data_IF_483287450238
#
_entry.id   IF_483287450238
#
_cell.length_a   1.000
_cell.length_b   1.000
_cell.length_c   1.000
_cell.angle_alpha   90.00
_cell.angle_beta   90.00
_cell.angle_gamma   90.00
#
_symmetry.space_group_name_H-M   'P 1'
#
loop_
_entity.id
_entity.type
_entity.pdbx_description
1 polymer ?
#
# COMPACT_ATOMS: atom_id res chain seq x y z
N UNK A 1 15.29 -22.68 1.50
CA UNK A 1 15.26 -20.84 0.58
C UNK A 1 13.49 -21.51 0.31
N UNK A 2 13.07 -22.67 -0.64
CA UNK A 2 11.65 -22.69 -0.76
C UNK A 2 10.88 -22.28 -0.16
N UNK A 3 10.25 -22.64 1.01
CA UNK A 3 9.72 -22.11 2.18
C UNK A 3 9.68 -20.99 2.44
N UNK A 4 10.65 -19.66 2.10
CA UNK A 4 10.63 -18.67 2.69
C UNK A 4 9.77 -17.60 1.51
N UNK A 5 9.88 -17.74 0.35
CA UNK A 5 9.75 -17.33 -0.58
C UNK A 5 7.74 -17.68 -0.85
N UNK A 6 7.50 -19.23 -0.66
CA UNK A 6 6.33 -19.13 -0.88
C UNK A 6 5.38 -18.13 0.49
N UNK A 7 6.06 -18.21 1.46
CA UNK A 7 5.26 -17.56 2.36
C UNK A 7 5.42 -15.80 2.08
N UNK A 8 6.64 -15.52 1.27
CA UNK A 8 6.44 -13.95 0.84
C UNK A 8 4.94 -14.14 -0.03
N UNK A 9 4.90 -14.73 -1.03
CA UNK A 9 3.93 -14.82 -1.89
C UNK A 9 2.36 -14.86 -0.85
N UNK A 10 2.32 -15.69 -0.29
CA UNK A 10 1.14 -15.90 0.88
C UNK A 10 1.04 -14.84 1.35
N UNK A 11 1.95 -13.90 2.01
CA UNK A 11 1.84 -12.59 2.50
C UNK A 11 0.99 -11.47 1.20
N UNK A 12 2.09 -11.54 0.52
CA UNK A 12 1.56 -10.39 -0.57
C UNK A 12 -0.01 -10.70 -1.32
N UNK A 13 -0.48 -11.86 -1.31
CA UNK A 13 -2.14 -12.34 -1.77
C UNK A 13 -2.60 -11.99 -0.75
N UNK A 14 -1.74 -12.25 0.70
CA UNK A 14 -3.42 -11.64 1.61
C UNK A 14 -3.25 -9.80 2.07
N UNK A 15 -2.38 -9.01 1.48
CA UNK A 15 -2.72 -7.93 1.68
C UNK A 15 -2.85 -7.39 0.51
N UNK A 16 -2.83 -7.86 -0.66
CA UNK A 16 -3.45 -7.36 -2.03
C UNK A 16 -5.41 -8.16 -1.86
N UNK A 17 -5.36 -9.25 -1.20
CA UNK A 17 -6.95 -9.47 -0.62
C UNK A 17 -7.36 -8.18 0.39
N UNK A 18 -6.50 -7.77 0.79
CA UNK A 18 -6.72 -6.71 2.02
C UNK A 18 -7.49 -5.33 1.50
N UNK A 19 -6.19 -5.03 0.33
CA UNK A 19 -6.76 -3.81 -0.42
C UNK A 19 -8.01 -4.55 -1.20
N UNK A 20 -8.51 -4.98 -1.87
CA UNK A 20 -9.69 -5.41 -2.54
C UNK A 20 -10.89 -4.90 -1.04
N UNK A 21 -10.55 -5.63 -0.04
CA UNK A 21 -11.72 -5.52 1.17
C UNK A 21 -11.45 -4.06 1.93
N UNK A 22 -10.61 -3.23 1.44
CA UNK A 22 -10.16 -1.95 1.87
C UNK A 22 -10.70 -0.87 0.96
N UNK A 23 -10.77 -1.21 -0.64
CA UNK A 23 -11.71 -0.45 -1.16
C UNK A 23 -13.32 -0.97 -1.50
N UNK A 24 -13.82 -2.11 -0.79
CA UNK A 24 -15.27 -2.12 -0.55
C UNK A 24 -15.60 -0.96 0.56
N UNK A 25 -14.70 -0.93 1.55
CA UNK A 25 -15.39 0.83 2.34
C UNK A 25 -14.91 1.84 1.22
N UNK A 26 -16.12 2.22 0.73
CA UNK A 26 -16.15 3.55 0.60
C UNK A 26 -16.69 4.78 1.67
N UNK A 27 -15.91 5.44 2.00
CA UNK A 27 -15.64 6.60 2.61
C UNK A 27 -16.54 7.57 1.98
N UNK A 28 -17.77 8.45 2.29
CA UNK A 28 -17.89 9.64 1.09
C UNK A 28 -17.27 10.58 1.56
N UNK A 29 -16.54 11.43 0.19
CA UNK A 29 -15.43 12.34 0.00
C UNK A 29 -16.66 13.12 -0.85
N UNK A 30 -15.43 14.60 -0.99
CA UNK A 30 -16.20 15.93 -1.35
C UNK A 30 -17.01 15.56 -2.91
N UNK A 31 -16.39 14.78 -3.77
CA UNK A 31 -16.80 14.66 -5.34
C UNK A 31 -16.95 13.44 -5.50
N UNK A 32 -16.38 12.30 -4.69
CA UNK A 32 -15.92 10.83 -4.76
C UNK A 32 -16.08 10.15 -3.95
N UNK A 33 -16.36 9.04 -3.74
CA UNK A 33 -15.91 8.00 -2.36
C UNK A 33 -14.27 7.70 -2.92
N UNK A 34 -13.80 7.97 -1.27
CA UNK A 34 -12.68 7.65 -1.38
C UNK A 34 -12.60 5.72 -0.76
N UNK A 35 -11.30 5.02 -1.13
CA UNK A 35 -11.75 3.75 -1.04
C UNK A 35 -10.12 3.42 0.35
N UNK A 36 -10.12 2.63 0.69
CA UNK A 36 -8.50 2.20 1.67
C UNK A 36 -7.88 0.72 0.66
N UNK A 37 -7.74 0.88 -0.27
CA UNK A 37 -7.03 0.04 -1.33
C UNK A 37 -5.82 -0.03 -1.12
N UNK A 38 -4.88 1.64 -0.63
CA UNK A 38 -3.75 1.81 -0.86
C UNK A 38 -3.04 1.36 0.73
N UNK A 39 -4.09 1.42 2.02
CA UNK A 39 -3.39 1.29 3.13
C UNK A 39 -2.61 -0.03 3.06
N UNK A 40 -3.44 -1.17 2.63
CA UNK A 40 -2.34 -2.91 3.08
C UNK A 40 -1.42 -2.48 1.64
N UNK A 41 -0.91 -1.73 1.02
CA UNK A 41 0.03 -1.52 0.35
C UNK A 41 1.20 -1.03 1.04
N UNK A 42 0.75 0.34 1.82
CA UNK A 42 1.73 0.46 2.52
C UNK A 42 2.26 -0.14 3.69
N UNK A 43 1.46 -0.63 4.51
CA UNK A 43 1.70 -2.02 5.11
C UNK A 43 2.60 -2.93 4.18
N UNK A 44 2.55 -3.32 3.39
CA UNK A 44 3.24 -4.74 2.74
C UNK A 44 4.75 -3.78 2.89
N UNK A 45 4.75 -2.62 1.85
CA UNK A 45 5.87 -1.90 1.95
C UNK A 45 6.75 -1.69 3.07
N UNK A 46 5.94 -1.35 4.15
CA UNK A 46 7.16 -1.24 5.14
C UNK A 46 7.42 -2.47 5.90
N UNK A 47 6.64 -3.44 6.00
CA UNK A 47 6.84 -4.45 6.88
C UNK A 47 7.80 -5.56 6.20
N UNK A 48 7.15 -5.67 4.32
CA UNK A 48 7.58 -7.04 3.66
C UNK A 48 8.83 -6.26 2.69
N UNK A 49 8.96 -4.86 2.36
CA UNK A 49 9.81 -4.26 1.77
C UNK A 49 9.33 -3.79 0.39
N UNK A 50 9.97 -3.34 -0.41
CA UNK A 50 9.66 -2.10 -1.61
C UNK A 50 9.11 -2.84 -2.99
N UNK A 51 9.70 -4.52 -3.51
CA UNK A 51 8.90 -5.50 -4.09
C UNK A 51 7.34 -5.71 -3.59
N UNK A 52 7.55 -6.35 -2.17
CA UNK A 52 6.12 -6.94 -1.63
C UNK A 52 4.87 -5.16 -1.98
N UNK A 53 5.67 -4.45 -1.57
CA UNK A 53 4.81 -2.81 -1.83
C UNK A 53 4.04 -2.70 -3.12
N UNK A 54 5.31 -2.86 -3.94
CA UNK A 54 5.18 -2.46 -5.48
C UNK A 54 4.18 -3.80 -5.86
N UNK A 55 4.30 -4.79 -5.24
CA UNK A 55 3.49 -5.46 -6.07
C UNK A 55 1.54 -5.31 -5.67
N UNK A 56 1.70 -5.22 -4.06
CA UNK A 56 0.17 -5.42 -3.33
C UNK A 56 -0.28 -3.51 -4.11
N UNK A 57 0.70 -2.71 -4.07
CA UNK A 57 0.05 -1.33 -4.60
C UNK A 57 -0.47 -1.41 -6.38
N UNK A 58 0.10 -2.18 -6.65
CA UNK A 58 -0.52 -2.49 -8.19
C UNK A 58 -1.83 -3.01 -8.65
N UNK A 59 -1.75 -4.40 -8.06
CA UNK A 59 -2.57 -5.32 -7.93
C UNK A 59 -3.81 -4.61 -6.80
N UNK A 60 -3.46 -4.52 -5.79
CA UNK A 60 -4.47 -4.03 -5.24
C UNK A 60 -5.35 -2.67 -5.79
N UNK A 61 -4.87 -1.80 -6.25
CA UNK A 61 -5.41 -0.60 -7.35
C UNK A 61 -5.98 -1.19 -8.12
N UNK A 62 -5.59 -2.22 -8.91
CA UNK A 62 -6.61 -2.89 -10.34
C UNK A 62 -7.86 -3.41 -9.50
N UNK A 63 -7.63 -3.96 -8.71
CA UNK A 63 -8.45 -5.02 -7.89
C UNK A 63 -9.74 -3.89 -7.33
N UNK A 64 -9.22 -2.99 -6.68
CA UNK A 64 -10.27 -1.61 -6.18
C UNK A 64 -10.96 -1.13 -7.33
N UNK A 65 -10.05 -0.89 -8.59
CA UNK A 65 -10.79 -0.56 -9.83
C UNK A 65 -11.56 -1.30 -10.77
N UNK A 66 -11.90 -2.71 -10.19
CA UNK A 66 -12.38 -3.37 -10.95
C UNK A 66 -13.72 -3.56 -10.08
N UNK A 67 -13.61 -3.76 -9.21
CA UNK A 67 -14.90 -3.26 -8.20
C UNK A 67 -15.01 -2.19 -7.90
N UNK A 68 -14.39 -1.17 -8.32
CA UNK A 68 -15.10 0.24 -8.62
C UNK A 68 -15.80 0.62 -10.29
N UNK A 69 -15.76 -0.45 -10.93
CA UNK A 69 -16.68 -0.42 -11.96
C UNK A 69 -15.49 0.01 -13.61
N UNK A 70 -14.08 -0.02 -13.27
CA UNK A 70 -13.17 1.00 -13.74
C UNK A 70 -13.75 1.83 -15.32
N UNK A 71 -14.00 3.04 -14.02
CA UNK A 71 -14.79 4.63 -14.81
C UNK A 71 -13.77 4.71 -15.82
N UNK A 72 -12.44 4.96 -15.69
CA UNK A 72 -11.19 5.11 -16.66
C UNK A 72 -10.77 3.94 -17.80
N UNK A 73 -11.55 2.61 -17.47
CA UNK A 73 -11.24 1.57 -18.10
C UNK A 73 -9.77 1.30 -18.21
N UNK A 74 -9.33 0.89 -19.68
CA UNK A 74 -7.27 0.39 -19.06
C UNK A 74 -6.40 1.43 -18.71
N UNK A 75 -6.50 2.79 -18.71
CA UNK A 75 -5.98 3.70 -18.04
C UNK A 75 -5.72 3.61 -16.48
N UNK A 76 -6.28 2.58 -15.62
CA UNK A 76 -6.21 1.64 -14.15
C UNK A 76 -5.09 0.53 -14.10
N UNK A 77 -4.35 0.71 -15.60
CA UNK A 77 -3.42 -0.06 -16.06
C UNK A 77 -1.94 1.10 -15.85
N UNK A 78 -2.25 1.88 -16.16
CA UNK A 78 -1.25 2.81 -15.58
C UNK A 78 -0.74 2.98 -14.56
N UNK A 79 -2.04 3.82 -13.93
CA UNK A 79 -2.32 3.90 -12.04
C UNK A 79 -1.57 2.84 -11.58
N UNK A 80 -2.58 1.38 -11.66
CA UNK A 80 -1.45 0.45 -11.08
C UNK A 80 0.05 0.71 -11.59
N UNK A 81 0.64 1.12 -12.48
CA UNK A 81 2.26 1.15 -12.45
C UNK A 81 2.44 2.03 -11.61
N UNK A 82 1.76 3.03 -11.51
CA UNK A 82 2.00 4.11 -10.40
C UNK A 82 2.75 4.07 -9.07
N UNK A 83 1.07 3.51 -8.50
CA UNK A 83 0.56 2.88 -7.26
C UNK A 83 1.95 2.06 -6.81
N UNK A 84 2.22 0.90 -7.64
CA UNK A 84 3.70 -0.26 -7.25
C UNK A 84 4.81 0.68 -7.30
N UNK A 85 4.81 2.31 -8.05
CA UNK A 85 6.38 2.57 -8.18
C UNK A 85 6.66 3.53 -7.03
N UNK A 86 5.00 4.25 -6.71
CA UNK A 86 5.18 5.39 -5.14
C UNK A 86 4.95 4.00 -4.14
N UNK A 87 4.15 2.99 -3.75
CA UNK A 87 4.52 2.18 -3.24
C UNK A 87 6.00 1.70 -2.30
N UNK A 88 6.47 1.23 -3.76
CA UNK A 88 8.21 0.45 -3.33
C UNK A 88 9.04 1.98 -2.93
N UNK A 89 9.03 3.03 -3.40
CA UNK A 89 9.67 4.66 -2.91
C UNK A 89 9.07 4.75 -1.41
N UNK A 90 7.94 4.50 -1.37
CA UNK A 90 7.16 4.28 0.20
C UNK A 90 8.32 3.66 1.25
N UNK A 91 8.34 2.76 0.69
CA UNK A 91 9.33 1.26 1.31
C UNK A 91 10.52 1.98 1.72
N UNK A 92 11.27 2.22 0.82
CA UNK A 92 12.75 2.89 0.69
C UNK A 92 12.58 3.92 2.00
N UNK A 93 12.01 4.87 2.04
CA UNK A 93 11.92 6.15 2.65
C UNK A 93 11.46 5.44 3.85
N UNK A 94 10.54 4.59 4.15
CA UNK A 94 9.86 4.57 5.67
C UNK A 94 10.99 3.31 6.28
N UNK A 95 11.59 2.80 5.42
CA UNK A 95 12.41 1.70 6.11
C UNK A 95 14.27 2.38 6.07
N UNK A 96 13.92 3.38 5.78
CA UNK A 96 15.41 4.18 6.24
C UNK A 96 15.00 5.11 7.39
N UNK A 97 14.03 4.89 8.23
CA UNK A 97 13.78 5.61 9.45
C UNK A 97 13.16 6.62 9.31
N UNK A 98 12.96 7.59 7.64
CA UNK A 98 12.16 8.78 7.95
C UNK A 98 10.74 8.58 7.60
N UNK A 99 10.27 7.54 8.45
CA UNK A 99 8.69 7.50 8.85
C UNK A 99 8.22 8.86 7.68
N UNK A 100 7.97 9.94 8.44
CA UNK A 100 7.47 10.90 8.44
C UNK A 100 7.57 11.60 6.40
N UNK A 101 8.68 11.60 6.21
CA UNK A 101 8.56 12.11 4.87
C UNK A 101 8.29 10.98 4.03
N UNK A 102 8.27 9.65 3.97
CA UNK A 102 7.96 8.38 3.79
C UNK A 102 5.89 9.27 3.79
N UNK A 103 5.60 9.26 4.33
CA UNK A 103 4.14 9.51 4.24
C UNK A 103 4.25 10.84 4.00
N UNK A 104 4.50 11.66 4.01
CA UNK A 104 4.27 13.46 3.43
C UNK A 104 4.46 12.94 1.61
N UNK A 105 5.86 12.18 1.61
CA UNK A 105 6.55 11.48 -0.52
C UNK A 105 4.71 10.82 -1.13
N UNK A 106 4.27 9.63 0.12
CA UNK A 106 3.16 8.82 -0.51
C UNK A 106 1.83 10.17 -0.72
N UNK A 107 1.77 10.98 0.34
CA UNK A 107 0.71 12.18 0.03
C UNK A 107 0.85 13.11 -0.98
N UNK A 108 1.79 13.52 -0.85
CA UNK A 108 1.70 14.34 -2.38
C UNK A 108 1.95 13.85 -3.72
N UNK A 109 2.86 12.37 -3.61
CA UNK A 109 2.94 11.73 -4.98
C UNK A 109 2.16 11.27 -5.78
N UNK A 110 0.79 10.52 -4.79
CA UNK A 110 -0.37 10.22 -5.23
C UNK A 110 -1.35 11.05 -5.64
N UNK A 111 -0.92 12.57 -4.59
CA UNK A 111 -2.53 13.44 -4.93
C UNK A 111 -1.83 14.41 -6.13
N UNK A 112 -0.69 14.30 -5.97
CA UNK A 112 -0.32 15.66 -7.41
C UNK A 112 0.18 14.95 -8.18
N UNK A 113 1.36 14.48 -7.91
CA UNK A 113 2.35 13.43 -9.64
C UNK A 113 1.72 12.39 -9.85
N UNK A 114 0.87 11.40 -9.46
CA UNK A 114 0.49 10.48 -10.21
C UNK A 114 -0.87 10.75 -11.21
N UNK A 115 -1.78 11.26 -10.55
CA UNK A 115 -2.77 11.97 -11.63
C UNK A 115 -2.10 13.20 -12.50
N UNK A 116 -0.93 13.17 -12.72
CA UNK A 116 -0.26 14.66 -14.05
C UNK A 116 -0.29 14.34 -15.46
N UNK A 117 -0.43 12.64 -15.40
CA UNK A 117 -0.10 12.50 -16.73
C UNK A 117 -1.89 12.48 -17.41
N UNK A 118 -2.83 12.45 -16.60
CA UNK A 118 -4.31 12.61 -16.79
C UNK A 118 -4.60 14.21 -17.29
N UNK A 119 -3.84 15.51 -16.59
CA UNK A 119 -3.52 16.25 -17.26
C UNK A 119 -3.52 16.43 -18.80
N UNK A 120 -2.92 15.50 -19.02
CA UNK A 120 -2.37 15.89 -20.91
C UNK A 120 -2.99 15.08 -21.51
N UNK A 121 -3.22 13.78 -21.05
CA UNK A 121 -4.67 12.52 -21.77
C UNK A 121 -5.96 12.76 -21.79
N UNK A 122 -6.77 13.31 -20.60
CA UNK A 122 -7.63 13.95 -20.38
C UNK A 122 -7.93 14.89 -20.75
N UNK A 123 -7.82 16.06 -19.31
CA UNK A 123 -8.31 17.53 -19.31
C UNK A 123 -7.17 18.16 -18.12
N UNK A 124 -7.05 19.57 -18.12
CA UNK A 124 -6.49 20.45 -17.14
C UNK A 124 -7.72 20.44 -16.07
N UNK A 125 -8.87 20.24 -16.32
CA UNK A 125 -10.15 20.27 -15.51
C UNK A 125 -10.13 18.76 -14.70
N UNK A 126 -10.03 17.70 -15.40
CA UNK A 126 -10.24 16.74 -14.71
C UNK A 126 -8.90 16.25 -13.83
N UNK A 127 -7.82 16.53 -14.72
CA UNK A 127 -6.64 16.80 -13.21
C UNK A 127 -7.04 17.50 -11.82
N UNK A 128 -7.81 18.67 -12.11
CA UNK A 128 -8.04 19.73 -11.19
C UNK A 128 -9.45 18.95 -9.92
N UNK A 129 -9.80 18.54 -10.88
CA UNK A 129 -11.42 17.66 -9.84
C UNK A 129 -10.89 16.40 -9.17
N UNK A 130 -10.00 15.70 -9.64
CA UNK A 130 -9.54 14.49 -8.87
C UNK A 130 -9.01 14.81 -7.91
N UNK A 131 -8.01 16.16 -7.43
CA UNK A 131 -6.83 16.67 -6.54
C UNK A 131 -7.75 16.44 -4.98
N UNK A 132 -9.07 16.92 -4.97
CA UNK A 132 -9.67 16.99 -3.80
C UNK A 132 -9.92 15.61 -3.05
N UNK A 133 -10.34 14.65 -3.66
CA UNK A 133 -10.82 13.06 -4.19
C UNK A 133 -9.47 12.51 -3.63
N UNK A 134 -8.88 12.70 -4.21
CA UNK A 134 -6.95 11.91 -4.19
C UNK A 134 -6.57 12.47 -3.02
N UNK A 135 -6.26 13.95 -2.07
CA UNK A 135 -5.22 14.07 -0.98
C UNK A 135 -6.39 13.46 0.18
N UNK A 136 -7.62 13.42 -0.05
CA UNK A 136 -9.03 12.89 1.37
C UNK A 136 -7.66 11.33 1.03
N UNK A 137 -7.94 10.43 0.42
CA UNK A 137 -7.65 9.24 0.04
C UNK A 137 -6.36 8.99 0.52
N UNK A 138 -5.60 9.38 -0.04
CA UNK A 138 -4.03 9.77 0.49
C UNK A 138 -3.92 9.62 1.44
N UNK A 139 -4.45 11.06 1.97
CA UNK A 139 -4.15 11.36 3.70
C UNK A 139 -4.57 9.63 4.84
N UNK A 140 -5.65 9.67 4.36
CA UNK A 140 -6.68 8.37 5.18
C UNK A 140 -5.97 7.49 4.83
N UNK A 141 -5.43 6.79 3.65
CA UNK A 141 -4.56 5.61 3.30
C UNK A 141 -3.17 5.45 4.42
N UNK A 142 -2.64 6.83 4.03
CA UNK A 142 -1.49 6.65 5.03
C UNK A 142 -1.46 7.14 6.52
N UNK A 143 -2.59 7.10 6.69
CA UNK A 143 -2.55 8.08 8.39
C UNK A 143 -2.93 6.04 8.84
N UNK A 144 -4.16 5.66 8.22
CA UNK A 144 -4.37 4.59 8.66
C UNK A 144 -2.65 4.00 8.82
N UNK A 145 -2.15 3.58 7.79
CA UNK A 145 -0.63 2.69 7.92
C UNK A 145 0.44 2.98 8.64
N UNK A 146 0.59 4.54 8.97
CA UNK A 146 1.34 5.06 9.84
C UNK A 146 0.85 4.33 11.57
N UNK A 147 -0.53 4.35 11.62
CA UNK A 147 -1.20 3.93 13.23
C UNK A 147 -0.70 2.25 13.16
N UNK A 148 -1.00 1.60 11.82
CA UNK A 148 -1.29 0.39 11.94
C UNK A 148 0.01 -0.34 11.72
N UNK A 149 1.76 0.09 11.08
CA UNK A 149 2.35 -0.64 11.12
C UNK A 149 3.31 -0.37 12.17
N UNK A 150 3.67 0.52 13.17
CA UNK A 150 4.46 0.02 14.34
C UNK A 150 3.62 -1.10 15.72
N UNK A 151 2.60 -1.08 15.53
CA UNK A 151 1.68 -2.27 16.45
C UNK A 151 1.63 -3.47 15.26
N UNK A 152 2.02 -3.57 14.48
CA UNK A 152 2.38 -5.18 14.02
C UNK A 152 3.72 -5.33 13.59
N UNK A 153 4.65 -4.58 13.89
CA UNK A 153 5.62 -4.54 13.55
C UNK A 153 6.31 -5.16 15.39
N UNK A 154 5.59 -4.76 15.97
CA UNK A 154 6.09 -5.25 17.38
C UNK A 154 5.49 -6.70 17.53
N UNK A 155 4.36 -6.83 17.60
CA UNK A 155 4.06 -8.27 17.36
C UNK A 155 4.51 -9.27 16.22
N UNK A 156 5.22 -9.44 15.21
CA UNK A 156 5.98 -9.85 14.43
C UNK A 156 7.17 -9.65 15.10
N UNK A 157 8.05 -8.87 15.79
CA UNK A 157 9.14 -8.89 16.27
C UNK A 157 9.29 -9.98 17.30
N UNK A 158 8.23 -9.28 18.13
CA UNK A 158 8.00 -10.25 19.56
C UNK A 158 7.81 -12.12 19.56
N UNK A 159 7.13 -12.56 18.45
CA UNK A 159 7.12 -14.22 18.13
C UNK A 159 8.75 -14.52 17.66
N UNK A 160 9.37 -13.47 16.90
CA UNK A 160 10.61 -14.08 16.19
C UNK A 160 11.55 -14.61 17.39
N UNK A 161 11.36 -13.61 18.60
CA UNK A 161 12.29 -13.76 19.97
C UNK A 161 11.66 -15.71 20.82
N UNK A 162 10.52 -15.40 20.81
CA UNK A 162 9.83 -16.52 21.26
C UNK A 162 10.07 -17.87 20.94
N UNK A 163 10.37 -18.04 19.39
CA UNK A 163 10.66 -18.90 18.42
C UNK A 163 12.25 -19.29 18.39
N UNK A 164 13.18 -18.54 18.40
CA UNK A 164 14.51 -18.48 18.63
C UNK A 164 14.48 -19.27 20.00
N UNK A 165 14.24 -18.18 21.12
CA UNK A 165 14.29 -18.90 22.35
C UNK A 165 14.23 -20.29 22.67
N UNK A 166 13.02 -21.18 21.96
CA UNK A 166 12.25 -22.59 21.88
C UNK A 166 13.76 -23.52 21.38
N UNK A 167 14.07 -22.78 20.67
CA UNK A 167 14.62 -23.78 19.05
C UNK A 167 16.13 -23.52 20.17
N UNK A 168 16.49 -22.97 20.78
CA UNK A 168 18.04 -22.47 21.34
C UNK A 168 17.73 -24.01 22.81
N UNK A 169 16.63 -24.10 23.59
CA UNK A 169 16.07 -24.75 24.27
C UNK A 169 16.21 -25.98 23.66
N UNK A 170 15.76 -26.64 22.68
CA UNK A 170 15.40 -27.85 22.50
C UNK A 170 16.71 -28.27 21.40
N UNK A 171 17.77 -27.38 21.34
CA UNK A 171 19.26 -27.84 20.93
C UNK A 171 20.21 -28.28 22.22
N UNK A 172 19.50 -27.92 23.38
CA UNK A 172 20.53 -28.13 24.74
C UNK A 172 20.00 -29.62 24.98
N UNK A 173 18.98 -29.87 24.73
CA UNK A 173 18.73 -31.52 24.81
C UNK A 173 18.76 -32.62 23.97
N UNK A 174 19.82 -32.03 22.59
CA UNK A 174 19.87 -33.33 21.60
C UNK A 174 21.99 -33.03 21.92
#
# INVERSE_FOLDING_TARGET
>A
MRNQKIRGMILISLFAALSAVGAAIKIPAVITSVALDSFPALLAAALLGPVAGAAVGGIGHMLSALMGGMPLGPLHGLIAVEMAVLAALFSILYRSERKWSAALFFILANSFVAPLPFMFIISKVFYIALIPSLVIGSVLNTAFAMIVIPRLGRILSGRKGVADERRADNSIYR
#
